data_IF_714999990027
#
_entry.id   IF_714999990027
#
_cell.length_a   1.000
_cell.length_b   1.000
_cell.length_c   1.000
_cell.angle_alpha   90.00
_cell.angle_beta   90.00
_cell.angle_gamma   90.00
#
_symmetry.space_group_name_H-M   'P 1'
#
loop_
_entity.id
_entity.type
_entity.pdbx_description
1 polymer ?
#
# COMPACT_ATOMS: atom_id res chain seq x y z
N UNK A 1 19.59 -23.85 23.64
CA UNK A 1 20.24 -22.44 24.02
C UNK A 1 21.20 -21.93 22.66
N UNK A 2 22.41 -22.40 22.53
CA UNK A 2 23.27 -21.69 21.46
C UNK A 2 22.48 -21.15 20.35
N UNK A 3 21.76 -21.46 19.59
CA UNK A 3 20.80 -21.17 18.43
C UNK A 3 20.45 -19.97 19.08
N UNK A 4 19.32 -19.57 19.85
CA UNK A 4 18.34 -18.85 20.36
C UNK A 4 19.47 -17.95 20.81
N UNK A 5 20.33 -17.99 21.28
CA UNK A 5 21.14 -17.03 21.96
C UNK A 5 22.22 -15.79 20.62
N UNK A 6 22.17 -17.13 19.16
CA UNK A 6 22.72 -16.59 17.85
C UNK A 6 22.10 -16.16 17.12
N UNK A 7 20.52 -16.28 17.34
CA UNK A 7 19.49 -15.32 17.02
C UNK A 7 19.14 -13.62 17.79
N UNK A 8 19.25 -14.02 19.19
CA UNK A 8 18.79 -12.61 19.83
C UNK A 8 19.83 -11.64 19.12
N UNK A 9 21.34 -12.02 19.18
CA UNK A 9 22.65 -11.62 18.96
C UNK A 9 22.64 -10.99 16.96
N UNK A 10 22.22 -11.97 16.58
CA UNK A 10 22.27 -11.67 14.88
C UNK A 10 21.36 -11.00 14.37
N UNK A 11 19.80 -10.77 14.88
CA UNK A 11 18.88 -10.80 14.22
C UNK A 11 18.51 -9.38 14.69
N UNK A 12 19.14 -8.40 14.14
CA UNK A 12 18.05 -6.86 15.25
C UNK A 12 16.78 -6.58 14.96
N UNK A 13 16.39 -5.63 15.99
CA UNK A 13 14.57 -5.71 16.01
C UNK A 13 14.79 -4.30 15.02
N UNK A 14 13.60 -4.93 13.91
CA UNK A 14 13.52 -3.55 13.50
C UNK A 14 13.19 -2.57 13.51
N UNK A 15 13.94 -1.17 13.21
CA UNK A 15 13.41 -0.11 14.06
C UNK A 15 11.82 0.33 13.24
N UNK A 16 11.08 0.72 13.84
CA UNK A 16 9.65 1.38 13.58
C UNK A 16 9.66 2.72 12.71
N UNK A 17 9.00 3.32 12.38
CA UNK A 17 9.41 4.14 11.89
C UNK A 17 7.46 5.08 12.36
N UNK A 18 8.05 5.14 13.98
CA UNK A 18 6.73 5.69 14.83
C UNK A 18 6.82 7.37 14.50
N UNK A 19 7.88 8.12 14.10
CA UNK A 19 7.72 9.02 14.24
C UNK A 19 7.00 10.14 12.84
N UNK A 20 6.78 8.67 12.07
CA UNK A 20 6.26 9.27 10.67
C UNK A 20 5.04 9.31 10.80
N UNK A 21 4.05 9.88 10.23
CA UNK A 21 2.68 10.28 10.21
C UNK A 21 2.13 9.37 9.40
N UNK A 22 0.88 8.59 10.36
CA UNK A 22 0.26 7.18 10.80
C UNK A 22 -0.22 6.90 9.45
N UNK A 23 -0.09 5.83 8.73
CA UNK A 23 -0.66 5.29 7.27
C UNK A 23 -0.46 3.69 7.91
N UNK A 24 -1.91 3.25 7.36
CA UNK A 24 -2.29 1.91 7.20
C UNK A 24 -2.69 1.58 5.81
N UNK A 25 -2.72 0.43 4.72
CA UNK A 25 -3.34 -0.19 3.55
C UNK A 25 -4.36 -1.08 4.10
N UNK A 26 -5.36 -1.05 3.42
CA UNK A 26 -6.69 -1.82 3.64
C UNK A 26 -6.06 -2.95 3.17
N UNK A 27 -5.95 -4.01 4.06
CA UNK A 27 -6.42 -5.26 3.52
C UNK A 27 -7.29 -5.88 3.73
N UNK A 28 -8.26 -6.11 4.32
CA UNK A 28 -9.67 -6.58 4.22
C UNK A 28 -10.41 -5.53 5.18
N UNK A 29 -11.94 -6.09 5.23
CA UNK A 29 -13.47 -5.07 5.92
C UNK A 29 -14.08 -5.82 6.49
N UNK A 30 -14.29 -5.69 7.56
CA UNK A 30 -15.85 -7.14 8.54
C UNK A 30 -16.61 -5.26 8.72
N UNK A 31 -17.69 -6.30 9.30
CA UNK A 31 -18.55 -5.69 10.08
C UNK A 31 -18.94 -6.04 10.76
N UNK A 32 -18.83 -6.20 12.03
CA UNK A 32 -19.25 -6.02 13.11
C UNK A 32 -20.97 -5.99 13.90
N UNK A 33 -21.76 -6.80 13.82
CA UNK A 33 -23.18 -6.34 14.65
C UNK A 33 -23.32 -5.34 15.40
N UNK A 34 -23.27 -4.43 15.53
CA UNK A 34 -23.60 -3.44 17.16
C UNK A 34 -22.37 -2.99 17.60
N UNK A 35 -21.08 -3.11 16.69
CA UNK A 35 -19.80 -2.44 17.04
C UNK A 35 -19.74 -1.57 15.86
N UNK A 36 -20.30 -2.14 14.23
CA UNK A 36 -19.76 -0.71 13.32
C UNK A 36 -18.75 -1.64 12.10
N UNK A 37 -17.97 -0.92 11.67
CA UNK A 37 -16.87 -1.17 10.56
C UNK A 37 -15.35 -1.56 11.07
N UNK A 38 -15.21 -2.34 10.52
CA UNK A 38 -13.52 -2.74 10.99
C UNK A 38 -12.75 -2.78 9.84
N UNK A 39 -11.56 -1.98 9.70
CA UNK A 39 -10.84 -1.93 8.64
C UNK A 39 -9.68 -2.95 9.06
N UNK A 40 -9.04 -3.81 8.25
CA UNK A 40 -7.86 -4.32 8.96
C UNK A 40 -6.81 -4.64 8.24
N UNK A 41 -5.52 -4.51 8.47
CA UNK A 41 -4.16 -3.64 7.59
C UNK A 41 -2.94 -4.45 8.54
N UNK A 42 -1.62 -3.91 8.17
CA UNK A 42 -0.88 -3.61 8.49
C UNK A 42 -0.17 -1.76 8.81
N UNK A 43 0.04 -1.47 9.71
CA UNK A 43 0.36 -0.26 9.82
C UNK A 43 1.68 -0.27 9.10
N UNK A 44 1.66 0.92 8.00
CA UNK A 44 2.94 1.11 7.32
C UNK A 44 4.29 2.20 8.19
N UNK A 45 3.88 3.34 8.80
CA UNK A 45 4.11 4.02 9.38
C UNK A 45 3.55 4.62 10.34
N UNK A 46 3.93 5.41 11.60
CA UNK A 46 3.24 5.76 12.72
C UNK A 46 2.29 5.52 13.84
N UNK A 47 1.91 5.91 14.44
CA UNK A 47 0.91 5.67 15.54
C UNK A 47 -0.31 5.52 15.18
N UNK A 48 -1.45 4.98 15.85
CA UNK A 48 -3.12 5.28 15.34
C UNK A 48 -3.30 4.99 17.30
N UNK A 49 -4.20 5.80 17.58
CA UNK A 49 -4.39 5.87 18.82
C UNK A 49 -6.33 6.00 19.25
N UNK A 50 -7.13 5.34 19.71
CA UNK A 50 -8.39 5.32 19.97
C UNK A 50 -8.57 6.82 20.29
N UNK A 51 -9.52 7.06 19.99
CA UNK A 51 -10.46 8.67 19.37
C UNK A 51 -9.80 9.44 18.57
N UNK A 52 -8.45 9.00 17.53
CA UNK A 52 -7.54 9.72 16.35
C UNK A 52 -9.09 10.09 15.61
N UNK A 53 -9.21 11.23 14.52
CA UNK A 53 -9.26 11.76 13.46
C UNK A 53 -8.74 10.85 11.97
N UNK A 54 -9.20 10.09 11.39
CA UNK A 54 -8.30 9.40 10.06
C UNK A 54 -9.21 9.73 9.11
N UNK A 55 -8.63 9.25 7.82
CA UNK A 55 -9.18 10.12 6.06
C UNK A 55 -8.73 8.60 5.73
N UNK A 56 -9.86 8.24 4.71
CA UNK A 56 -9.78 7.40 4.43
C UNK A 56 -9.80 7.29 2.62
N UNK A 57 -8.64 7.14 1.97
CA UNK A 57 -8.53 7.61 0.68
C UNK A 57 -7.67 6.44 -0.34
N UNK A 58 -8.27 6.66 -1.65
CA UNK A 58 -8.27 6.14 -2.76
C UNK A 58 -8.96 5.28 -3.46
N UNK A 59 -9.26 5.21 -4.74
CA UNK A 59 -10.04 4.73 -5.85
C UNK A 59 -11.51 5.34 -5.99
N UNK A 60 -11.10 7.14 -5.86
CA UNK A 60 -11.71 8.07 -5.92
C UNK A 60 -12.91 8.54 -4.52
N UNK A 61 -12.68 8.17 -3.50
CA UNK A 61 -13.38 8.22 -2.42
C UNK A 61 -12.25 8.96 -1.51
N UNK A 62 -12.79 10.01 -0.37
CA UNK A 62 -12.11 10.56 0.65
C UNK A 62 -12.90 10.84 1.53
N UNK A 63 -12.83 10.22 2.88
CA UNK A 63 -13.92 10.06 3.29
C UNK A 63 -13.08 9.96 5.28
N UNK A 64 -13.80 10.84 5.78
CA UNK A 64 -13.16 11.12 7.31
C UNK A 64 -13.93 9.84 8.01
N UNK A 65 -12.97 9.91 9.28
CA UNK A 65 -13.82 8.68 10.22
C UNK A 65 -13.13 9.22 11.68
N UNK A 66 -13.41 8.49 12.69
CA UNK A 66 -13.06 8.27 14.10
C UNK A 66 -12.14 6.80 14.76
N UNK A 67 -11.30 6.31 14.79
CA UNK A 67 -11.13 5.07 15.13
C UNK A 67 -11.80 5.30 16.55
N UNK A 68 -12.88 4.00 17.13
CA UNK A 68 -13.37 3.70 18.19
C UNK A 68 -12.53 2.71 18.98
N UNK A 69 -12.28 1.95 18.19
CA UNK A 69 -11.16 0.79 18.74
C UNK A 69 -9.74 0.24 18.17
N UNK A 70 -8.92 -0.03 18.47
CA UNK A 70 -7.70 -0.82 18.21
C UNK A 70 -7.77 -1.76 18.67
N UNK A 71 -7.98 -3.26 17.41
CA UNK A 71 -7.60 -4.79 18.42
C UNK A 71 -6.59 -5.29 17.75
N UNK A 72 -5.93 -6.29 18.26
CA UNK A 72 -4.55 -7.16 17.90
C UNK A 72 -4.87 -8.57 17.95
N UNK A 73 -5.19 -9.34 17.60
CA UNK A 73 -4.65 -10.65 17.95
C UNK A 73 -5.84 -10.76 19.13
N UNK A 74 -7.21 -10.50 18.48
CA UNK A 74 -8.37 -10.67 19.96
C UNK A 74 -8.37 -9.88 21.11
N UNK A 75 -7.01 -8.59 21.03
CA UNK A 75 -6.98 -8.32 22.66
C UNK A 75 -6.98 -6.39 22.22
N UNK A 76 -8.13 -5.65 22.57
CA UNK A 76 -8.12 -4.62 22.34
C UNK A 76 -6.94 -3.58 22.53
N UNK A 77 -6.56 -2.47 22.05
CA UNK A 77 -5.19 -1.92 22.73
C UNK A 77 -5.72 -0.33 22.57
N UNK A 78 -4.73 0.79 23.16
CA UNK A 78 -5.04 2.10 23.39
C UNK A 78 -4.27 2.45 22.13
N UNK A 79 -3.34 1.83 21.83
CA UNK A 79 -2.75 2.40 20.29
C UNK A 79 -2.03 1.05 19.73
N UNK A 80 -2.30 1.34 18.49
CA UNK A 80 -1.39 0.89 17.12
C UNK A 80 0.07 1.22 16.68
N UNK A 81 1.08 0.79 16.21
CA UNK A 81 2.06 1.32 15.92
C UNK A 81 2.84 0.66 14.63
N UNK A 82 3.78 1.29 13.91
CA UNK A 82 4.20 1.12 12.62
C UNK A 82 4.96 -0.89 12.89
N UNK A 83 4.00 -1.23 11.82
CA UNK A 83 4.56 -2.90 11.74
C UNK A 83 3.38 -3.78 12.59
N UNK A 84 2.74 -3.45 12.95
CA UNK A 84 1.42 -3.90 13.80
C UNK A 84 0.50 -4.11 13.00
N UNK A 85 0.09 -5.46 13.04
CA UNK A 85 -1.16 -6.04 12.04
C UNK A 85 -2.32 -5.58 12.98
N UNK A 86 -2.63 -4.71 12.05
CA UNK A 86 -4.45 -4.61 13.51
C UNK A 86 -5.54 -4.06 12.56
N UNK A 87 -6.77 -4.51 13.61
CA UNK A 87 -8.43 -3.64 13.19
C UNK A 87 -8.39 -2.67 13.64
N UNK A 88 -8.88 -1.34 12.86
CA UNK A 88 -9.27 -0.16 13.30
C UNK A 88 -11.13 -0.31 13.24
N UNK A 89 -11.60 -0.06 14.06
CA UNK A 89 -13.09 0.05 14.41
C UNK A 89 -13.59 1.55 14.08
N UNK A 90 -14.29 1.88 12.87
CA UNK A 90 -14.60 2.94 12.34
C UNK A 90 -15.48 3.18 12.64
N UNK A 91 -15.53 4.78 13.20
CA UNK A 91 -17.22 5.80 13.65
C UNK A 91 -17.89 5.58 11.88
N UNK A 92 -19.29 5.48 11.88
CA UNK A 92 -19.88 5.98 10.93
C UNK A 92 -19.67 5.92 9.66
N UNK A 93 -19.07 4.95 9.24
CA UNK A 93 -18.49 4.26 7.90
C UNK A 93 -19.05 2.84 7.77
N UNK A 94 -19.59 2.40 6.68
CA UNK A 94 -20.43 1.31 6.30
C UNK A 94 -19.28 0.42 5.69
N UNK A 95 -19.38 -0.96 6.05
CA UNK A 95 -18.29 -1.51 5.14
C UNK A 95 -18.58 -1.83 3.34
N UNK A 96 -19.57 -1.20 3.05
CA UNK A 96 -19.52 -1.22 1.28
C UNK A 96 -18.67 0.44 1.24
N UNK A 97 -18.35 1.27 2.08
CA UNK A 97 -17.78 2.53 1.64
C UNK A 97 -16.10 2.30 1.85
N UNK A 98 -15.21 1.46 2.83
CA UNK A 98 -14.67 0.92 3.01
C UNK A 98 -13.71 -0.64 2.01
N UNK A 99 -12.36 -0.26 0.98
CA UNK A 99 -12.32 -1.05 -0.01
C UNK A 99 -10.84 -1.53 0.67
N UNK A 100 -10.44 -2.73 0.24
CA UNK A 100 -8.78 -3.57 0.25
C UNK A 100 -8.44 -2.02 -1.06
N UNK A 101 -7.22 -1.46 -1.02
CA UNK A 101 -6.68 -0.87 -1.62
C UNK A 101 -6.79 0.58 -1.38
N UNK A 102 -7.64 0.85 -0.40
CA UNK A 102 -7.70 2.00 0.12
C UNK A 102 -6.78 2.49 1.32
N UNK A 103 -6.35 3.45 1.80
CA UNK A 103 -5.32 3.35 2.57
C UNK A 103 -5.93 4.61 3.89
N UNK A 104 -5.73 3.93 5.30
CA UNK A 104 -5.99 5.28 6.48
C UNK A 104 -5.02 5.53 6.78
N UNK A 105 -4.66 6.99 6.98
CA UNK A 105 -4.06 7.73 7.36
C UNK A 105 -4.63 9.20 8.45
N UNK A 106 -4.30 9.67 8.90
CA UNK A 106 -4.23 10.90 9.47
C UNK A 106 -4.62 12.19 9.02
N UNK A 107 -5.51 13.11 8.60
CA UNK A 107 -6.03 14.00 7.76
C UNK A 107 -5.04 14.58 7.58
N UNK A 108 -4.42 14.92 5.96
CA UNK A 108 -3.93 15.93 5.60
C UNK A 108 -2.15 15.08 5.26
N UNK A 109 -2.16 14.12 5.59
CA UNK A 109 -0.94 13.24 5.46
C UNK A 109 -0.52 13.30 3.82
N UNK A 110 -1.34 12.35 3.17
CA UNK A 110 -1.08 11.76 1.83
C UNK A 110 -2.63 12.33 0.65
N UNK A 111 -1.58 12.63 -0.37
CA UNK A 111 -2.66 12.87 -1.30
C UNK A 111 -3.06 12.11 -2.69
N UNK A 112 -3.92 11.03 -2.78
CA UNK A 112 -4.40 10.91 -4.46
C UNK A 112 -3.95 10.79 -5.47
N UNK A 113 -2.90 10.19 -6.17
CA UNK A 113 -2.39 10.68 -7.75
C UNK A 113 -2.93 10.08 -8.55
N UNK A 114 -3.30 10.30 -9.77
CA UNK A 114 -3.23 9.51 -10.78
C UNK A 114 -1.86 9.16 -11.55
N UNK A 115 -1.16 10.30 -11.52
CA UNK A 115 0.11 9.72 -12.27
C UNK A 115 1.46 10.28 -11.99
N UNK A 116 2.52 9.46 -11.66
CA UNK A 116 3.67 9.26 -11.03
C UNK A 116 5.05 8.73 -12.51
N UNK A 117 6.16 9.42 -11.70
CA UNK A 117 7.18 8.89 -12.72
C UNK A 117 7.96 7.93 -11.81
N UNK A 118 8.68 7.08 -12.45
CA UNK A 118 9.19 5.77 -11.75
C UNK A 118 10.27 5.53 -12.42
N UNK A 119 11.38 5.01 -12.09
CA UNK A 119 12.46 4.05 -12.39
C UNK A 119 11.96 2.69 -12.02
N UNK A 120 11.96 1.44 -13.21
CA UNK A 120 11.74 0.37 -13.28
C UNK A 120 12.84 -0.79 -13.66
N UNK A 121 13.03 -2.13 -13.22
CA UNK A 121 13.84 -2.65 -13.90
C UNK A 121 12.75 -3.71 -14.85
N UNK A 122 12.81 -4.47 -15.15
CA UNK A 122 12.24 -5.22 -16.82
C UNK A 122 12.70 -6.32 -16.65
N UNK A 123 11.99 -7.91 -15.78
CA UNK A 123 12.68 -8.78 -15.45
C UNK A 123 12.85 -9.77 -17.08
N UNK A 124 13.93 -10.45 -16.66
CA UNK A 124 14.27 -11.50 -18.39
C UNK A 124 13.65 -12.60 -17.77
N UNK A 125 13.50 -13.18 -18.45
CA UNK A 125 12.68 -14.47 -18.99
C UNK A 125 13.18 -15.57 -17.93
N UNK A 126 14.42 -15.71 -17.44
CA UNK A 126 15.28 -16.45 -17.16
C UNK A 126 14.88 -15.88 -14.89
N UNK A 127 14.24 -14.75 -14.93
CA UNK A 127 13.90 -13.81 -13.81
C UNK A 127 12.66 -14.42 -13.62
N UNK A 128 12.15 -15.28 -14.50
CA UNK A 128 10.30 -15.36 -14.24
C UNK A 128 9.25 -13.93 -15.09
N UNK A 129 10.19 -13.18 -15.40
CA UNK A 129 9.74 -12.12 -16.63
C UNK A 129 9.24 -12.31 -17.98
N UNK A 130 9.29 -11.33 -18.61
CA UNK A 130 8.53 -11.50 -20.03
C UNK A 130 9.70 -11.63 -21.14
N UNK A 131 9.61 -12.29 -21.83
CA UNK A 131 10.11 -12.38 -23.04
C UNK A 131 10.36 -11.63 -24.33
N UNK A 132 9.29 -10.92 -24.31
CA UNK A 132 9.06 -9.46 -25.44
C UNK A 132 9.58 -7.97 -25.14
N UNK A 133 9.39 -7.38 -25.50
CA UNK A 133 9.78 -5.98 -25.55
C UNK A 133 8.21 -5.51 -25.22
N UNK A 134 7.81 -4.60 -24.77
CA UNK A 134 6.75 -3.69 -24.85
C UNK A 134 7.30 -2.29 -25.04
N UNK A 135 6.16 -1.67 -25.82
CA UNK A 135 5.99 -0.07 -26.36
C UNK A 135 5.45 0.85 -25.59
N UNK A 136 5.29 1.87 -26.28
CA UNK A 136 4.91 3.26 -25.37
C UNK A 136 3.24 3.07 -25.35
N UNK A 137 2.75 3.34 -24.65
CA UNK A 137 1.08 3.14 -24.28
C UNK A 137 0.49 1.74 -23.65
N UNK A 138 1.32 0.80 -23.69
CA UNK A 138 1.07 -0.64 -22.49
C UNK A 138 0.75 -0.46 -21.30
N UNK A 139 -0.23 -1.15 -21.17
CA UNK A 139 -1.19 -1.07 -19.88
C UNK A 139 -1.37 -2.41 -18.69
N UNK A 140 -0.51 -2.29 -17.66
CA UNK A 140 -0.31 -3.13 -17.42
C UNK A 140 -0.67 -3.22 -15.64
N UNK A 141 -1.08 -3.80 -14.80
CA UNK A 141 -1.63 -4.08 -14.05
C UNK A 141 -0.27 -3.12 -12.77
N UNK A 142 -0.64 -2.69 -11.73
CA UNK A 142 0.31 -2.21 -10.82
C UNK A 142 -0.41 -2.62 -9.61
N UNK A 143 0.84 -2.65 -9.18
CA UNK A 143 0.46 -3.63 -7.15
C UNK A 143 1.37 -2.61 -6.50
N UNK A 144 0.01 -1.75 -5.89
CA UNK A 144 0.43 -0.56 -4.80
C UNK A 144 0.22 -0.89 -3.57
N UNK A 145 0.70 -1.23 -2.62
CA UNK A 145 0.72 -1.42 -1.52
C UNK A 145 -0.63 -2.97 -1.47
N UNK A 146 -1.58 -2.59 -1.03
CA UNK A 146 -2.78 -3.68 -1.01
C UNK A 146 -3.73 -3.39 -2.25
N UNK A 147 -3.26 -2.75 -2.59
CA UNK A 147 -4.35 -2.27 -4.20
C UNK A 147 -3.13 -3.13 -5.43
N UNK A 148 -4.41 -3.13 -6.26
CA UNK A 148 -4.06 -3.48 -7.96
C UNK A 148 -4.75 -2.46 -9.05
N UNK A 149 -3.79 -1.62 -9.79
CA UNK A 149 -4.68 -0.74 -11.07
C UNK A 149 -4.31 -0.86 -11.98
N UNK A 150 -5.04 -0.97 -13.09
CA UNK A 150 -4.28 -0.57 -14.46
C UNK A 150 -3.70 0.85 -14.58
N UNK A 151 -2.46 0.91 -15.07
CA UNK A 151 -2.04 2.17 -15.96
C UNK A 151 -1.61 2.16 -16.86
N UNK A 152 -1.49 2.74 -17.75
CA UNK A 152 -0.44 3.14 -19.16
C UNK A 152 0.59 3.43 -18.89
N UNK A 153 1.89 3.32 -19.29
CA UNK A 153 3.00 3.54 -19.54
C UNK A 153 3.06 4.56 -20.58
N UNK A 154 3.84 5.87 -20.31
CA UNK A 154 4.69 6.43 -21.33
C UNK A 154 5.92 6.27 -21.09
N UNK A 155 6.69 6.39 -22.31
CA UNK A 155 7.97 6.08 -22.13
C UNK A 155 8.96 7.86 -22.46
N UNK A 156 10.01 7.42 -22.26
CA UNK A 156 10.86 9.25 -22.45
C UNK A 156 10.83 9.39 -24.13
N UNK A 157 10.91 10.48 -24.30
CA UNK A 157 11.42 10.65 -25.54
C UNK A 157 12.41 10.23 -25.70
N UNK A 158 12.56 9.39 -27.55
CA UNK A 158 13.94 8.39 -28.18
C UNK A 158 13.66 7.17 -27.93
N UNK A 159 12.73 6.95 -26.72
CA UNK A 159 12.49 5.71 -26.58
C UNK A 159 11.81 4.78 -27.08
N UNK A 160 11.93 4.21 -28.42
CA UNK A 160 10.80 3.53 -28.83
C UNK A 160 9.66 1.80 -28.46
N UNK A 161 10.91 1.49 -27.93
CA UNK A 161 10.69 0.00 -26.94
C UNK A 161 11.05 -0.01 -25.85
N UNK A 162 11.28 -1.01 -24.98
CA UNK A 162 11.96 -1.20 -23.25
C UNK A 162 12.34 -2.72 -24.10
N UNK A 163 12.77 -3.28 -23.46
CA UNK A 163 13.17 -5.17 -23.31
C UNK A 163 13.25 -5.34 -22.47
N UNK A 164 13.41 -6.97 -21.78
CA UNK A 164 13.67 -7.54 -21.06
C UNK A 164 14.93 -7.72 -20.52
N UNK A 165 15.52 -7.27 -19.19
CA UNK A 165 16.51 -6.35 -18.59
C UNK A 165 17.12 -4.76 -18.88
N UNK A 166 16.32 -4.43 -19.28
CA UNK A 166 16.38 -2.88 -18.58
C UNK A 166 16.35 -2.17 -17.57
N UNK A 167 16.82 -1.32 -17.29
CA UNK A 167 16.15 0.00 -16.48
C UNK A 167 15.88 1.12 -17.44
N UNK A 168 14.63 1.36 -16.91
CA UNK A 168 13.99 2.28 -17.60
C UNK A 168 13.12 3.63 -16.31
N UNK A 169 13.13 4.81 -16.52
CA UNK A 169 12.45 5.64 -15.89
C UNK A 169 10.92 5.99 -16.91
N UNK A 170 10.06 5.59 -16.07
CA UNK A 170 8.66 5.83 -17.13
C UNK A 170 7.78 7.00 -16.64
N UNK A 171 6.71 7.10 -16.98
CA UNK A 171 5.97 7.80 -16.68
C UNK A 171 4.51 6.98 -16.62
N UNK A 172 3.79 7.05 -15.48
CA UNK A 172 2.70 6.23 -15.34
C UNK A 172 1.10 7.22 -15.25
N UNK A 173 0.18 7.08 -15.75
CA UNK A 173 -1.07 7.36 -15.88
C UNK A 173 -2.20 6.57 -15.25
N UNK A 174 -2.48 5.97 -14.31
CA UNK A 174 -3.39 5.18 -13.34
C UNK A 174 -5.15 5.81 -13.30
N UNK A 175 -5.79 4.49 -13.66
CA UNK A 175 -7.35 4.84 -13.97
C UNK A 175 -8.03 5.38 -13.08
N UNK A 176 -7.53 5.32 -11.89
CA UNK A 176 -7.89 6.00 -10.36
C UNK A 176 -6.85 6.44 -9.97
N UNK A 177 -7.43 7.69 -9.04
CA UNK A 177 -6.46 8.32 -7.86
C UNK A 177 -5.79 7.15 -6.50
N UNK A 178 -4.85 7.17 -6.66
CA UNK A 178 -4.23 6.12 -5.64
C UNK A 178 -3.12 7.22 -4.36
N UNK A 179 -3.15 6.63 -3.10
CA UNK A 179 -2.41 7.22 -2.25
C UNK A 179 -1.16 6.51 -2.55
N UNK A 180 -0.25 7.79 -3.36
CA UNK A 180 1.42 7.20 -3.59
C UNK A 180 1.94 8.29 -2.77
N UNK A 181 3.31 7.73 -2.51
CA UNK A 181 4.01 8.52 -1.72
C UNK A 181 5.77 8.27 -2.80
N UNK A 182 6.41 9.64 -2.33
CA UNK A 182 8.20 8.81 -3.57
C UNK A 182 8.79 7.89 -2.51
N UNK A 183 9.33 7.17 -3.04
CA UNK A 183 10.11 5.94 -2.50
C UNK A 183 9.10 4.89 -2.30
N UNK A 184 7.75 4.59 -2.65
CA UNK A 184 6.95 3.58 -2.54
C UNK A 184 7.62 2.63 -3.56
N UNK A 185 7.76 1.19 -3.11
CA UNK A 185 7.85 0.14 -4.20
C UNK A 185 6.47 -0.30 -4.51
N UNK A 186 6.69 -0.37 -6.10
CA UNK A 186 5.70 -1.57 -6.82
C UNK A 186 5.89 -2.13 -7.44
N UNK A 187 5.12 -3.34 -7.87
CA UNK A 187 5.32 -4.51 -8.61
C UNK A 187 4.14 -4.22 -9.79
N UNK A 188 5.03 -4.23 -11.23
CA UNK A 188 3.88 -4.71 -12.71
C UNK A 188 4.15 -6.10 -13.18
N UNK A 189 2.65 -6.01 -13.30
CA UNK A 189 2.52 -7.40 -13.66
C UNK A 189 1.50 -7.58 -15.18
N UNK A 190 1.45 -8.85 -15.67
CA UNK A 190 0.47 -8.73 -16.65
C UNK A 190 0.34 -10.68 -17.19
N UNK A 191 -0.85 -10.55 -16.80
CA UNK A 191 -1.73 -12.21 -16.90
C UNK A 191 -0.88 -13.03 -15.55
N UNK A 192 -0.88 -12.67 -14.34
CA UNK A 192 0.11 -12.95 -13.45
C UNK A 192 1.70 -13.11 -13.27
N UNK A 193 2.22 -12.76 -14.25
CA UNK A 193 3.74 -12.79 -14.07
C UNK A 193 4.21 -11.15 -13.79
N UNK A 194 5.10 -11.11 -12.75
CA UNK A 194 6.00 -9.52 -12.51
C UNK A 194 6.98 -9.36 -13.84
#
# INVERSE_FOLDING_TARGET
MELMNNVDEYVPIPARENEKPFLMPVEDVFSITGRGTVATGRIETGIVKVGDEVQLLGLGEDKKSVVTGVEMFRKLLDQGEAGDNVGLLLRGIDKKEVKRGMVITHPGVITPHEGFKASIYVLKKEEGGRHTPFKNHYRPQFYLRTMDCTGEISLPEGVEMVMPGDNVEITVKLIYPVAINVGLRFAIREGGRT
#
